data_IF_901430748225
#
_entry.id   IF_901430748225
#
_cell.length_a   1.000
_cell.length_b   1.000
_cell.length_c   1.000
_cell.angle_alpha   90.00
_cell.angle_beta   90.00
_cell.angle_gamma   90.00
#
_symmetry.space_group_name_H-M   'P 1'
#
loop_
_entity.id
_entity.type
_entity.pdbx_description
1 polymer ?
#
# COMPACT_ATOMS: atom_id res chain seq x y z
N UNK A 1 -1.85 -3.36 -6.46
CA UNK A 1 -1.39 -1.60 -6.72
C UNK A 1 -1.54 -1.66 -8.27
N UNK A 2 -1.01 -3.15 -9.15
CA UNK A 2 -1.35 -2.96 -10.23
C UNK A 2 -1.68 -3.80 -11.08
N UNK A 3 -2.32 -4.19 -12.10
CA UNK A 3 -3.29 -4.90 -12.96
C UNK A 3 -3.42 -4.82 -14.71
N UNK A 4 -3.20 -5.62 -15.45
CA UNK A 4 -3.24 -5.84 -16.78
C UNK A 4 -4.50 -5.05 -17.74
N UNK A 5 -4.43 -4.52 -17.74
CA UNK A 5 -6.01 -3.53 -17.77
C UNK A 5 -5.91 -4.33 -19.83
N UNK A 6 -7.31 -4.65 -19.75
CA UNK A 6 -7.78 -5.86 -21.13
C UNK A 6 -7.66 -4.36 -22.45
N UNK A 7 -7.98 -3.82 -21.97
CA UNK A 7 -8.80 -2.66 -23.32
C UNK A 7 -7.53 -1.43 -23.87
N UNK A 8 -6.89 -1.19 -22.67
CA UNK A 8 -5.47 -0.54 -23.34
C UNK A 8 -4.58 -1.47 -23.08
N UNK A 9 -4.77 -2.74 -22.83
CA UNK A 9 -3.36 -3.77 -23.32
C UNK A 9 -2.34 -3.36 -22.46
N UNK A 10 -2.52 -3.09 -21.76
CA UNK A 10 -0.94 -2.29 -20.64
C UNK A 10 -1.05 -2.65 -19.11
N UNK A 11 -0.19 -3.11 -18.17
CA UNK A 11 -0.52 -2.92 -16.93
C UNK A 11 -0.54 -1.65 -16.49
N UNK A 12 -1.34 -1.23 -15.70
CA UNK A 12 -2.05 -0.30 -15.03
C UNK A 12 -1.60 0.12 -13.89
N UNK A 13 -1.69 1.24 -13.45
CA UNK A 13 -1.44 1.55 -11.58
C UNK A 13 -2.70 1.83 -11.14
N UNK A 14 -3.36 1.43 -9.96
CA UNK A 14 -5.14 1.88 -9.45
C UNK A 14 -5.34 2.91 -9.18
N UNK A 15 -4.34 4.12 -9.69
CA UNK A 15 -4.70 5.29 -9.50
C UNK A 15 -4.47 6.24 -10.66
N UNK A 16 -3.73 5.53 -11.29
CA UNK A 16 -2.65 6.11 -12.68
C UNK A 16 -3.89 6.65 -13.35
N UNK A 17 -4.30 7.78 -13.61
CA UNK A 17 -4.69 8.39 -15.09
C UNK A 17 -4.28 7.93 -16.64
N UNK A 18 -4.51 6.81 -16.98
CA UNK A 18 -3.87 5.99 -18.31
C UNK A 18 -4.72 7.08 -19.57
N UNK A 19 -6.13 7.46 -19.37
CA UNK A 19 -6.93 8.39 -20.34
C UNK A 19 -6.44 10.12 -20.40
N UNK A 20 -5.51 10.16 -19.63
CA UNK A 20 -4.11 11.97 -19.71
C UNK A 20 -6.32 12.58 -18.98
N UNK A 21 -7.15 12.49 -18.80
CA UNK A 21 -7.75 13.61 -18.44
C UNK A 21 -7.60 14.24 -17.04
N UNK A 22 -6.76 13.91 -16.89
CA UNK A 22 -6.01 14.75 -15.51
C UNK A 22 -4.47 15.53 -15.83
N UNK A 23 -4.11 16.61 -14.70
CA UNK A 23 -2.53 16.75 -14.96
C UNK A 23 -2.17 16.84 -13.59
N UNK A 24 -0.54 16.69 -13.64
CA UNK A 24 -0.44 16.67 -12.28
C UNK A 24 0.24 18.45 -11.85
N UNK A 25 0.20 18.62 -10.69
CA UNK A 25 -0.10 19.76 -10.36
C UNK A 25 1.26 19.85 -8.64
N UNK A 26 2.51 21.20 -9.46
CA UNK A 26 3.40 21.05 -8.50
C UNK A 26 4.62 19.87 -8.79
N UNK A 27 4.30 19.45 -10.03
CA UNK A 27 5.85 18.49 -10.30
C UNK A 27 5.98 18.90 -11.74
N UNK A 28 7.08 18.81 -12.52
CA UNK A 28 7.88 18.82 -13.65
C UNK A 28 6.61 17.87 -15.29
N UNK A 29 6.74 16.60 -14.54
CA UNK A 29 6.12 15.98 -15.06
C UNK A 29 4.76 15.64 -15.07
N UNK A 30 4.02 15.92 -16.77
CA UNK A 30 2.28 16.29 -16.44
C UNK A 30 2.15 14.95 -16.26
N UNK A 31 2.30 13.63 -16.75
CA UNK A 31 1.81 12.35 -17.04
C UNK A 31 1.87 11.35 -15.47
N UNK A 32 2.34 12.16 -13.99
CA UNK A 32 2.17 11.74 -12.82
C UNK A 32 0.60 12.09 -12.14
N UNK A 33 -0.20 12.63 -13.43
CA UNK A 33 -1.67 12.49 -12.64
C UNK A 33 -2.48 11.55 -11.84
N UNK A 34 -2.58 11.38 -10.54
CA UNK A 34 -3.37 10.53 -10.14
C UNK A 34 -4.85 10.89 -9.70
N UNK A 35 -5.88 9.97 -9.55
CA UNK A 35 -7.23 10.12 -9.51
C UNK A 35 -7.79 8.84 -8.92
N UNK A 36 -8.84 8.56 -8.39
CA UNK A 36 -9.81 7.58 -7.51
C UNK A 36 -10.49 6.54 -8.36
N UNK A 37 -10.53 7.15 -9.49
CA UNK A 37 -11.20 7.24 -11.03
C UNK A 37 -11.46 5.54 -10.80
N UNK A 38 -11.16 4.42 -10.42
CA UNK A 38 -10.94 3.23 -10.46
C UNK A 38 -11.18 2.86 -9.29
N UNK A 39 -11.45 3.84 -8.23
CA UNK A 39 -12.44 2.95 -6.64
C UNK A 39 -13.89 2.79 -7.09
N UNK A 40 -14.53 1.95 -6.88
CA UNK A 40 -15.85 1.01 -6.66
C UNK A 40 -16.28 1.18 -5.14
N UNK A 41 -17.45 1.82 -5.24
CA UNK A 41 -18.11 2.32 -4.24
C UNK A 41 -17.44 3.27 -3.22
N UNK A 42 -17.90 3.74 -2.29
CA UNK A 42 -17.72 5.16 -1.12
C UNK A 42 -16.54 4.57 -0.62
N UNK A 43 -16.04 5.71 0.09
CA UNK A 43 -14.83 5.84 1.97
C UNK A 43 -15.79 6.62 2.73
N UNK A 44 -15.45 5.61 3.73
CA UNK A 44 -16.35 7.14 5.27
C UNK A 44 -15.71 8.88 4.86
N UNK A 45 -14.43 9.23 3.98
CA UNK A 45 -14.13 10.35 3.78
C UNK A 45 -15.94 10.31 2.67
N UNK A 46 -16.10 10.05 1.78
CA UNK A 46 -17.10 9.91 0.66
C UNK A 46 -18.93 10.57 1.81
N UNK A 47 -18.68 9.53 2.84
CA UNK A 47 -19.98 9.17 3.16
C UNK A 47 -20.01 10.58 4.45
N UNK A 48 -19.00 11.06 4.97
CA UNK A 48 -18.74 12.49 5.52
C UNK A 48 -19.15 13.31 5.15
N UNK A 49 -18.70 13.45 4.07
CA UNK A 49 -19.02 14.94 2.17
C UNK A 49 -20.22 14.43 2.40
N UNK A 50 -20.96 13.65 2.39
CA UNK A 50 -22.74 13.15 1.66
C UNK A 50 -22.97 13.98 2.85
N UNK A 51 -22.97 13.35 4.01
CA UNK A 51 -23.91 13.51 5.40
C UNK A 51 -23.75 15.15 5.67
N UNK A 52 -22.77 16.30 5.13
CA UNK A 52 -22.12 17.23 5.70
C UNK A 52 -22.54 18.20 4.84
N UNK A 53 -22.96 17.99 3.69
CA UNK A 53 -23.78 18.38 2.32
C UNK A 53 -22.16 19.17 1.93
N UNK A 54 -21.21 18.46 1.65
CA UNK A 54 -19.69 18.91 1.86
C UNK A 54 -19.12 19.95 2.06
N UNK A 55 -19.34 20.23 3.77
CA UNK A 55 -18.98 20.48 4.21
C UNK A 55 -17.52 20.29 4.98
N UNK A 56 -17.79 18.86 5.34
CA UNK A 56 -16.52 18.04 6.31
C UNK A 56 -15.99 18.12 4.98
N UNK A 57 -14.57 18.80 5.61
CA UNK A 57 -13.11 18.39 5.05
C UNK A 57 -12.45 17.07 5.28
N UNK A 58 -12.21 16.86 3.72
CA UNK A 58 -11.36 15.25 3.92
C UNK A 58 -9.75 15.35 2.83
N UNK A 59 -8.95 15.57 3.67
CA UNK A 59 -7.75 15.08 3.32
C UNK A 59 -6.50 14.06 3.45
N UNK A 60 -6.29 13.82 2.44
CA UNK A 60 -5.63 12.23 2.28
C UNK A 60 -3.48 12.85 1.93
N UNK A 61 -2.97 12.39 2.99
CA UNK A 61 -1.85 12.90 2.65
C UNK A 61 -0.21 11.73 2.84
N UNK A 62 0.28 11.14 1.67
CA UNK A 62 1.11 10.36 1.98
C UNK A 62 2.65 10.55 0.87
N UNK A 63 3.76 9.65 1.00
CA UNK A 63 4.80 9.50 -0.18
C UNK A 63 3.84 8.63 -1.55
N UNK A 64 3.10 8.13 -1.32
CA UNK A 64 2.73 7.20 -2.12
C UNK A 64 1.30 7.83 -2.98
N UNK A 65 1.44 7.90 -4.04
CA UNK A 65 0.02 8.13 -4.70
C UNK A 65 -1.42 7.95 -3.90
N UNK A 66 -1.00 6.43 -4.22
CA UNK A 66 -2.43 5.53 -4.22
C UNK A 66 -2.29 5.44 -2.66
N UNK A 67 -1.65 6.00 -1.65
CA UNK A 67 -1.95 5.56 -0.39
C UNK A 67 -2.66 7.08 0.55
N UNK A 68 -2.42 7.92 -0.46
CA UNK A 68 -3.45 9.50 -0.18
C UNK A 68 -4.81 9.43 -0.94
N UNK A 69 -4.57 8.62 -1.94
CA UNK A 69 -5.90 8.77 -2.99
C UNK A 69 -7.00 7.91 -2.21
N UNK A 70 -6.87 7.20 -2.08
CA UNK A 70 -7.55 5.52 -2.07
C UNK A 70 -8.37 5.89 -0.45
N UNK A 71 -8.05 6.01 0.56
CA UNK A 71 -8.59 6.32 1.62
C UNK A 71 -9.61 7.44 2.30
N UNK A 72 -9.56 8.00 1.25
CA UNK A 72 -10.12 9.62 1.06
C UNK A 72 -11.81 9.94 0.14
N UNK A 73 -11.13 8.81 -0.91
CA UNK A 73 -12.59 8.39 -1.91
C UNK A 73 -12.59 9.29 -2.77
N UNK A 74 -13.57 9.71 -3.28
CA UNK A 74 -13.87 10.18 -4.83
C UNK A 74 -14.32 11.85 -4.46
N UNK A 75 -14.44 11.87 -3.63
CA UNK A 75 -14.76 13.54 -3.93
C UNK A 75 -14.18 14.19 -2.14
N UNK A 76 -12.88 13.69 -2.58
CA UNK A 76 -11.94 14.32 -1.07
C UNK A 76 -11.94 16.24 -1.19
N UNK A 77 -11.61 16.96 -0.14
CA UNK A 77 -11.35 18.41 -0.34
C UNK A 77 -9.66 18.05 -0.93
N UNK A 78 -9.01 17.48 -0.66
CA UNK A 78 -7.55 17.11 -1.20
C UNK A 78 -7.08 15.83 -1.10
N UNK A 79 -6.10 15.85 -2.09
CA UNK A 79 -4.93 14.75 -1.81
C UNK A 79 -3.43 15.06 -1.87
N UNK A 80 -2.76 14.40 -1.85
CA UNK A 80 -1.63 15.26 -1.80
C UNK A 80 0.15 13.56 -1.96
N UNK A 81 0.57 13.76 -2.31
CA UNK A 81 1.52 12.71 -2.75
C UNK A 81 2.89 13.30 -3.09
N UNK A 82 3.71 12.85 -2.83
CA UNK A 82 5.26 13.28 -2.80
C UNK A 82 5.77 12.82 -4.16
N UNK A 83 6.46 13.41 -5.14
CA UNK A 83 7.10 13.81 -6.15
C UNK A 83 8.72 13.81 -5.82
N UNK A 84 9.12 12.10 -6.33
CA UNK A 84 9.97 11.91 -5.93
C UNK A 84 11.74 12.57 -7.12
N UNK A 85 10.92 13.75 -7.96
CA UNK A 85 12.15 14.17 -8.86
C UNK A 85 12.41 15.42 -8.66
N UNK A 86 10.91 16.53 -7.94
CA UNK A 86 11.62 17.58 -7.62
C UNK A 86 11.55 17.39 -6.23
N UNK A 87 11.23 16.51 -5.19
CA UNK A 87 11.24 16.55 -4.02
C UNK A 87 9.78 17.38 -3.69
N UNK A 88 9.12 17.43 -3.97
CA UNK A 88 7.82 18.10 -3.90
C UNK A 88 6.59 17.36 -3.26
N UNK A 89 5.26 17.94 -2.53
CA UNK A 89 4.37 17.49 -2.34
C UNK A 89 3.35 17.84 -3.48
N UNK A 90 3.28 17.37 -4.55
CA UNK A 90 1.93 17.47 -5.58
C UNK A 90 0.38 16.98 -5.55
N UNK A 91 -0.06 17.44 -6.24
CA UNK A 91 -1.49 16.54 -6.43
C UNK A 91 -1.86 16.70 -7.64
N UNK A 92 -3.49 16.68 -8.60
CA UNK A 92 -3.79 16.72 -9.94
C UNK A 92 -5.05 17.52 -10.15
N UNK A 93 -4.97 17.61 -11.31
CA UNK A 93 -6.24 18.93 -11.61
C UNK A 93 -7.59 18.09 -11.38
N UNK A 94 -7.71 16.39 -10.81
CA UNK A 94 -9.00 15.93 -10.02
C UNK A 94 -9.51 16.86 -9.01
N UNK A 95 -8.52 17.19 -7.70
CA UNK A 95 -8.93 18.06 -6.51
C UNK A 95 -9.22 19.72 -6.87
N UNK A 96 -7.96 19.97 -7.40
CA UNK A 96 -7.78 21.38 -7.59
C UNK A 96 -7.61 21.88 -9.52
N UNK A 97 -7.81 23.17 -9.17
CA UNK A 97 -7.30 24.24 -10.77
C UNK A 97 -5.66 24.47 -10.55
N UNK A 98 -5.64 24.76 -9.71
CA UNK A 98 -4.02 25.08 -9.36
C UNK A 98 -3.95 24.25 -7.89
N UNK A 99 -2.28 24.19 -7.44
CA UNK A 99 -1.39 23.83 -6.31
C UNK A 99 -1.96 24.94 -5.04
N UNK A 100 -2.77 24.46 -3.85
CA UNK A 100 -3.32 25.54 -2.60
C UNK A 100 -1.61 26.03 -2.58
N UNK A 101 -2.05 27.44 -1.89
CA UNK A 101 -1.11 27.99 -2.00
C UNK A 101 -0.31 28.03 -0.52
N UNK A 102 -1.09 27.44 0.23
CA UNK A 102 0.06 26.57 1.22
C UNK A 102 1.46 25.65 1.00
N UNK A 103 0.57 24.92 -0.03
CA UNK A 103 0.95 23.48 -0.27
C UNK A 103 2.39 24.36 -1.21
N UNK A 104 1.92 25.40 -2.42
CA UNK A 104 3.57 25.95 -2.97
C UNK A 104 4.18 26.49 -1.74
N UNK A 105 3.88 26.91 -0.56
CA UNK A 105 4.66 28.00 0.17
C UNK A 105 5.47 26.58 1.11
N UNK A 106 4.75 25.78 0.93
CA UNK A 106 5.78 24.83 1.75
C UNK A 106 7.03 23.75 0.97
N UNK A 107 6.39 23.51 -0.59
CA UNK A 107 7.35 23.04 -1.02
C UNK A 107 8.43 24.32 -1.31
N UNK A 108 7.99 25.56 -1.70
CA UNK A 108 9.98 26.24 -1.30
C UNK A 108 10.64 26.61 -0.27
N UNK A 109 9.84 25.99 0.32
CA UNK A 109 10.98 26.05 1.75
C UNK A 109 12.22 24.80 1.20
N UNK A 110 11.55 23.94 0.03
CA UNK A 110 12.80 22.93 -0.33
C UNK A 110 12.90 21.88 0.94
N UNK A 111 12.31 21.72 1.98
CA UNK A 111 12.94 21.15 2.93
C UNK A 111 13.41 19.75 2.92
N UNK A 112 13.16 19.30 2.12
CA UNK A 112 13.91 17.57 2.41
C UNK A 112 15.55 17.71 1.37
N UNK A 113 15.83 19.20 0.56
CA UNK A 113 17.06 19.68 0.50
C UNK A 113 18.07 19.62 1.89
N UNK A 114 17.38 19.90 2.46
CA UNK A 114 18.62 20.01 4.06
C UNK A 114 19.08 18.56 4.32
N UNK A 115 18.31 17.37 4.12
CA UNK A 115 18.90 16.15 4.76
C UNK A 115 20.02 15.64 3.62
N UNK A 116 20.15 16.47 2.70
CA UNK A 116 21.16 16.40 1.49
C UNK A 116 22.61 16.01 1.86
N UNK A 117 22.79 14.61 2.67
CA UNK A 117 24.43 14.33 2.83
C UNK A 117 24.49 13.84 4.33
N UNK A 118 23.30 14.22 5.31
CA UNK A 118 22.57 13.90 6.47
C UNK A 118 23.01 12.40 6.86
N UNK A 119 23.08 12.26 8.07
CA UNK A 119 23.76 10.48 8.42
C UNK A 119 22.18 10.14 8.99
N UNK A 120 21.59 8.80 8.46
CA UNK A 120 20.88 8.34 9.32
C UNK A 120 21.69 6.89 10.46
N UNK A 121 21.67 7.68 11.42
CA UNK A 121 22.42 6.20 12.22
C UNK A 121 21.28 5.90 13.33
N UNK A 122 21.50 5.13 14.17
CA UNK A 122 20.58 4.07 15.16
C UNK A 122 20.42 5.34 16.20
N UNK A 123 19.40 5.45 16.45
CA UNK A 123 18.69 6.69 17.70
C UNK A 123 18.79 6.05 18.94
N UNK A 124 19.18 4.92 19.50
CA UNK A 124 19.30 4.21 20.39
C UNK A 124 20.61 3.50 20.27
N UNK A 125 21.23 3.27 21.67
CA UNK A 125 22.74 2.70 21.30
C UNK A 125 22.33 1.00 21.06
N UNK A 126 23.83 0.44 20.50
CA UNK A 126 24.15 -0.47 19.51
C UNK A 126 22.78 -2.03 20.70
N UNK A 127 23.00 -1.92 21.95
CA UNK A 127 22.73 -3.11 22.86
C UNK A 127 21.22 -3.46 22.96
N UNK A 128 20.45 -2.03 22.46
CA UNK A 128 19.19 -1.88 22.19
C UNK A 128 18.44 -2.79 20.75
N UNK A 129 19.39 -2.68 19.66
CA UNK A 129 19.16 -3.52 18.86
C UNK A 129 19.27 -5.12 18.94
N UNK A 130 19.83 -5.62 20.47
CA UNK A 130 20.20 -6.75 20.36
C UNK A 130 18.84 -8.16 19.60
N UNK A 131 17.88 -7.67 19.48
CA UNK A 131 16.24 -8.33 19.39
C UNK A 131 16.28 -8.16 17.73
N UNK A 132 17.02 -7.68 16.98
CA UNK A 132 17.74 -7.63 15.41
C UNK A 132 18.34 -8.52 14.85
N UNK A 133 18.48 -8.99 13.43
CA UNK A 133 19.44 -9.73 12.95
C UNK A 133 20.63 -8.52 13.13
N UNK A 134 21.94 -9.34 13.14
CA UNK A 134 23.43 -8.17 12.42
C UNK A 134 23.29 -7.36 11.74
N UNK A 135 23.94 -6.19 12.36
CA UNK A 135 23.82 -4.81 10.99
C UNK A 135 24.31 -5.08 9.31
N UNK A 136 24.81 -6.19 9.18
CA UNK A 136 25.79 -6.62 8.21
C UNK A 136 25.12 -8.00 7.87
N UNK A 137 23.65 -8.27 8.14
CA UNK A 137 22.93 -9.60 7.33
C UNK A 137 23.14 -9.77 6.41
N UNK A 138 23.42 -10.74 5.60
CA UNK A 138 23.67 -11.59 4.36
C UNK A 138 22.62 -11.05 3.07
N UNK A 139 20.78 -11.10 4.10
CA UNK A 139 19.99 -11.39 3.42
C UNK A 139 18.97 -10.09 3.17
N UNK A 140 20.16 -8.69 3.48
CA UNK A 140 19.35 -7.60 3.19
C UNK A 140 19.62 -6.98 2.15
N UNK A 141 19.21 -6.03 1.57
CA UNK A 141 19.45 -5.53 -0.03
C UNK A 141 20.47 -4.58 0.12
N UNK A 142 21.65 -4.65 -0.31
CA UNK A 142 22.93 -3.89 -0.55
C UNK A 142 22.02 -2.55 -1.38
N UNK A 143 22.17 -1.70 -0.90
CA UNK A 143 21.44 -0.28 -1.27
C UNK A 143 22.43 1.17 -1.58
N UNK A 144 21.96 2.27 -2.27
CA UNK A 144 23.17 2.92 -2.75
C UNK A 144 23.47 3.97 -1.35
N UNK A 145 22.85 4.02 -0.26
CA UNK A 145 23.26 4.53 1.31
C UNK A 145 24.38 3.74 2.19
N UNK A 146 24.82 2.42 1.74
CA UNK A 146 25.44 1.46 1.89
C UNK A 146 24.55 0.41 2.74
N UNK A 147 25.06 -0.51 3.70
CA UNK A 147 24.48 -2.04 3.55
C UNK A 147 24.61 -2.19 5.40
N UNK A 148 24.88 -0.82 6.21
CA UNK A 148 25.31 -1.03 7.77
C UNK A 148 25.17 0.66 8.33
N UNK A 149 24.84 0.51 9.43
CA UNK A 149 24.52 1.75 10.08
C UNK A 149 26.26 2.45 9.95
N UNK A 150 26.20 3.59 9.60
CA UNK A 150 25.57 4.97 9.35
C UNK A 150 25.37 5.18 7.94
N UNK A 151 23.82 5.53 7.28
CA UNK A 151 23.12 5.44 6.06
C UNK A 151 23.55 7.26 6.03
N UNK A 152 24.00 7.47 4.50
CA UNK A 152 24.58 8.52 4.15
C UNK A 152 23.78 8.89 2.96
N UNK A 153 22.41 10.05 3.38
CA UNK A 153 21.50 10.03 2.29
C UNK A 153 21.70 11.53 1.27
N UNK A 154 22.76 10.71 0.13
CA UNK A 154 23.40 11.52 -1.35
C UNK A 154 22.19 10.61 -2.53
N UNK A 155 21.64 9.25 -2.26
CA UNK A 155 21.58 8.71 -3.41
C UNK A 155 22.86 8.32 -4.07
N UNK A 156 24.19 8.43 -3.61
CA UNK A 156 25.55 8.43 -4.74
C UNK A 156 26.18 9.78 -5.49
N UNK A 157 24.75 11.07 -4.77
CA UNK A 157 25.54 12.18 -5.53
C UNK A 157 25.68 13.27 -5.46
N UNK A 158 26.65 13.86 -5.83
CA UNK A 158 27.41 15.35 -4.76
C UNK A 158 26.34 16.61 -5.01
N UNK A 159 24.99 16.43 -5.35
CA UNK A 159 24.00 17.29 -5.61
C UNK A 159 22.74 16.46 -5.20
N UNK A 160 21.68 17.69 -4.77
CA UNK A 160 20.24 16.81 -4.85
C UNK A 160 19.43 16.26 -5.93
N UNK A 161 18.95 15.34 -6.00
CA UNK A 161 17.96 14.77 -7.42
C UNK A 161 17.42 13.69 -7.29
N UNK A 162 16.93 13.08 -8.19
CA UNK A 162 15.85 11.48 -7.75
C UNK A 162 16.41 10.41 -6.87
N UNK A 163 17.98 10.16 -7.55
CA UNK A 163 18.63 9.17 -6.81
C UNK A 163 18.29 9.80 -5.42
N UNK A 164 18.84 11.17 -4.36
CA UNK A 164 18.59 11.73 -3.38
C UNK A 164 17.58 11.39 -3.13
N UNK A 165 16.18 11.89 -3.28
CA UNK A 165 14.64 11.56 -2.98
C UNK A 165 14.89 10.02 -2.67
N UNK A 166 14.71 9.70 -3.75
CA UNK A 166 14.75 7.65 -3.45
C UNK A 166 15.27 7.41 -2.17
N UNK A 167 16.49 7.71 -1.72
CA UNK A 167 16.86 7.37 -0.55
C UNK A 167 16.46 8.24 0.59
N UNK A 168 16.23 9.48 0.49
CA UNK A 168 15.46 10.43 1.66
C UNK A 168 13.94 9.68 2.15
N UNK A 169 12.89 9.38 0.71
CA UNK A 169 11.85 8.53 1.45
C UNK A 169 11.97 7.34 2.00
N UNK A 170 13.17 6.66 1.75
CA UNK A 170 13.64 5.49 2.39
C UNK A 170 14.62 5.77 3.20
N UNK A 171 13.90 6.78 4.20
CA UNK A 171 14.45 7.21 5.52
C UNK A 171 13.43 7.57 6.71
N UNK A 172 13.94 7.64 8.05
CA UNK A 172 13.16 7.61 9.10
C UNK A 172 12.98 9.75 8.96
N UNK A 173 13.42 10.12 8.01
CA UNK A 173 13.36 11.83 8.11
C UNK A 173 12.24 12.02 6.71
N UNK A 174 11.61 11.44 6.22
CA UNK A 174 10.46 11.37 5.70
C UNK A 174 9.29 11.16 6.06
N UNK A 175 8.89 10.43 7.18
CA UNK A 175 8.07 10.48 8.32
C UNK A 175 7.81 11.84 9.05
N UNK A 176 9.11 11.94 9.42
CA UNK A 176 9.59 13.66 9.39
C UNK A 176 8.92 14.82 8.93
N UNK A 177 9.18 14.87 7.82
CA UNK A 177 8.55 15.82 7.02
C UNK A 177 7.12 15.80 6.46
N UNK A 178 6.84 14.50 6.47
CA UNK A 178 5.19 13.81 6.14
C UNK A 178 4.40 14.52 7.19
N UNK A 179 5.06 14.33 8.76
CA UNK A 179 4.39 14.76 9.90
C UNK A 179 4.32 16.51 10.04
N UNK A 180 5.22 17.20 9.42
CA UNK A 180 5.38 18.46 9.14
C UNK A 180 4.18 19.14 8.37
N UNK A 181 4.14 18.07 7.42
CA UNK A 181 3.35 18.49 6.17
C UNK A 181 1.72 18.36 6.54
N UNK A 182 1.51 17.25 7.71
CA UNK A 182 0.28 17.35 8.40
C UNK A 182 -0.51 18.45 9.47
N UNK A 183 0.72 18.90 9.50
CA UNK A 183 0.29 19.79 10.52
C UNK A 183 0.07 20.92 10.02
N UNK A 184 0.77 21.06 8.44
CA UNK A 184 0.66 22.53 7.75
C UNK A 184 -0.88 22.46 7.12
N UNK A 185 -1.05 20.73 6.75
CA UNK A 185 -2.18 20.75 6.54
C UNK A 185 -3.95 20.82 7.35
N UNK A 186 -3.40 20.71 9.09
CA UNK A 186 -4.12 21.01 9.88
C UNK A 186 -4.61 22.73 9.94
N UNK A 187 -3.56 23.31 10.31
CA UNK A 187 -3.65 24.63 9.95
C UNK A 187 -4.27 25.52 9.57
N UNK A 188 -3.51 25.44 7.82
CA UNK A 188 -4.42 26.00 6.76
C UNK A 188 -5.24 25.54 6.19
N UNK A 189 -5.88 24.16 6.60
CA UNK A 189 -7.31 24.35 6.55
C UNK A 189 -8.24 23.88 7.49
N UNK A 190 -7.71 24.44 8.31
CA UNK A 190 -8.70 24.49 10.00
C UNK A 190 -9.06 23.33 10.57
N UNK A 191 -8.78 22.16 10.32
CA UNK A 191 -9.09 21.24 10.56
C UNK A 191 -9.64 20.77 11.98
N UNK A 192 -10.93 20.49 12.36
CA UNK A 192 -11.28 20.31 13.52
C UNK A 192 -11.44 21.79 14.26
N UNK A 193 -11.23 22.73 13.65
CA UNK A 193 -11.24 24.32 14.14
C UNK A 193 -13.07 24.91 14.68
N UNK A 194 -14.00 24.01 13.82
CA UNK A 194 -15.72 24.22 14.03
C UNK A 194 -16.03 22.34 14.51
N UNK A 195 -17.64 22.85 14.92
CA UNK A 195 -18.43 21.57 15.05
C UNK A 195 -18.66 20.68 13.32
N UNK A 196 -18.16 20.87 12.89
CA UNK A 196 -17.60 19.64 11.17
C UNK A 196 -16.74 18.75 11.51
N UNK A 197 -17.37 17.91 11.73
CA UNK A 197 -16.08 16.62 12.09
C UNK A 197 -15.41 16.42 10.62
N UNK A 198 -14.14 16.75 10.37
CA UNK A 198 -13.33 16.18 9.36
C UNK A 198 -12.21 15.00 9.50
N UNK A 199 -12.15 14.89 8.40
CA UNK A 199 -11.33 13.13 8.00
C UNK A 199 -9.67 14.02 7.62
N UNK A 200 -8.63 13.15 8.41
CA UNK A 200 -7.46 13.59 8.01
C UNK A 200 -6.59 12.14 7.66
N UNK A 201 -6.16 11.79 6.90
CA UNK A 201 -5.91 10.59 6.45
C UNK A 201 -4.17 11.14 6.02
N UNK A 202 -3.40 9.98 6.65
CA UNK A 202 -1.80 10.17 6.77
C UNK A 202 -1.18 8.76 6.78
N UNK A 203 -0.77 8.21 5.55
CA UNK A 203 0.03 7.09 5.35
C UNK A 203 1.51 7.55 5.43
N UNK A 204 2.72 6.62 6.37
CA UNK A 204 4.24 6.57 6.67
C UNK A 204 4.18 5.96 5.50
N UNK A 205 4.68 6.08 4.77
CA UNK A 205 5.10 5.13 3.92
C UNK A 205 6.62 4.79 3.84
N UNK A 206 7.48 5.52 4.71
CA UNK A 206 8.68 5.18 4.78
C UNK A 206 9.16 3.52 5.65
N UNK A 207 8.04 3.31 5.99
CA UNK A 207 8.16 1.78 6.98
C UNK A 207 7.93 0.47 6.13
N UNK A 208 7.70 0.89 4.70
CA UNK A 208 7.39 -0.06 3.88
C UNK A 208 8.58 -0.18 3.10
N UNK A 209 8.94 1.39 2.83
CA UNK A 209 10.34 1.00 1.66
C UNK A 209 11.70 0.59 2.37
N UNK A 210 11.69 1.19 3.64
CA UNK A 210 12.46 0.27 4.70
C UNK A 210 12.34 -0.74 4.76
N UNK A 211 10.84 -1.54 4.81
CA UNK A 211 11.05 -2.78 4.99
C UNK A 211 11.08 -3.62 4.25
N UNK A 212 11.05 -3.43 2.82
CA UNK A 212 11.19 -3.67 1.32
C UNK A 212 12.67 -4.45 1.31
N UNK A 213 13.52 -3.10 1.62
CA UNK A 213 15.06 -3.13 1.31
C UNK A 213 15.93 -4.26 2.32
N UNK A 214 15.42 -4.13 3.50
CA UNK A 214 16.17 -4.55 4.84
C UNK A 214 15.26 -6.25 5.35
N UNK A 215 14.10 -6.21 5.27
CA UNK A 215 13.34 -7.27 5.96
C UNK A 215 12.60 -6.72 7.51
N UNK A 216 11.98 -7.71 7.85
CA UNK A 216 11.49 -7.02 8.96
C UNK A 216 12.55 -7.33 10.28
N UNK A 217 13.12 -8.00 10.28
CA UNK A 217 13.96 -8.40 11.32
C UNK A 217 15.37 -7.83 11.39
N UNK A 218 15.79 -6.91 10.58
CA UNK A 218 17.27 -5.41 10.42
C UNK A 218 16.88 -4.92 11.82
N UNK A 219 18.12 -4.14 11.94
CA UNK A 219 17.95 -2.88 12.62
C UNK A 219 17.40 -1.33 12.20
N UNK A 220 17.73 -1.82 11.05
CA UNK A 220 16.87 -0.59 10.29
C UNK A 220 15.14 -0.43 9.98
N UNK A 221 14.62 -1.41 10.36
CA UNK A 221 13.39 -1.59 10.19
C UNK A 221 12.69 -1.41 12.20
N UNK A 222 13.86 -1.82 13.16
CA UNK A 222 13.48 -1.64 13.93
C UNK A 222 14.01 -0.07 14.69
N UNK A 223 15.13 0.45 13.92
CA UNK A 223 15.30 1.80 14.31
C UNK A 223 13.87 2.83 13.68
N UNK A 224 13.33 2.37 12.28
CA UNK A 224 12.26 3.02 11.67
C UNK A 224 11.35 3.03 12.43
N UNK A 225 10.88 1.93 13.44
CA UNK A 225 9.81 1.91 14.21
C UNK A 225 9.97 2.74 15.41
N UNK A 226 11.10 2.64 16.18
CA UNK A 226 11.53 3.33 17.27
C UNK A 226 10.85 5.28 16.72
N UNK A 227 11.62 5.54 15.48
CA UNK A 227 11.71 6.95 15.23
C UNK A 227 10.28 7.02 15.12
N UNK A 228 9.18 6.13 14.13
CA UNK A 228 8.04 6.21 14.28
C UNK A 228 7.57 6.63 15.01
N UNK A 229 7.20 5.78 16.42
CA UNK A 229 7.04 5.99 17.80
C UNK A 229 6.69 7.77 18.15
N UNK A 230 8.32 8.19 17.83
CA UNK A 230 8.52 9.89 18.35
C UNK A 230 7.29 10.73 17.62
N UNK A 231 7.70 10.43 16.07
CA UNK A 231 7.17 11.20 14.74
C UNK A 231 5.45 11.11 15.35
N UNK A 232 5.07 10.17 15.93
CA UNK A 232 2.99 9.91 16.50
C UNK A 232 3.17 10.23 17.43
N UNK A 233 4.11 10.51 18.78
CA UNK A 233 4.38 11.33 20.29
C UNK A 233 4.27 12.68 19.42
N UNK A 234 4.95 13.13 18.88
CA UNK A 234 5.10 14.98 18.52
C UNK A 234 3.40 15.16 17.63
N UNK A 235 2.92 14.22 16.82
CA UNK A 235 1.58 14.70 16.35
C UNK A 235 0.21 14.63 17.03
N UNK A 236 0.47 13.72 17.69
CA UNK A 236 -0.21 13.58 19.00
C UNK A 236 -0.34 14.78 19.78
N UNK A 237 0.82 14.89 20.32
CA UNK A 237 1.12 16.47 21.24
C UNK A 237 0.94 17.41 20.52
N UNK A 238 0.97 17.61 18.95
CA UNK A 238 0.28 18.59 18.28
C UNK A 238 -1.05 19.14 18.55
N UNK A 239 -1.87 17.77 18.18
CA UNK A 239 -3.09 17.66 17.94
C UNK A 239 -4.46 17.91 19.88
N UNK A 240 -3.46 17.28 20.35
CA UNK A 240 -3.86 17.79 21.85
C UNK A 240 -3.50 19.10 22.19
N UNK A 241 -2.89 20.14 21.63
CA UNK A 241 -2.35 21.43 21.71
C UNK A 241 -3.56 22.10 20.83
N UNK A 242 -3.73 21.45 19.80
CA UNK A 242 -4.32 22.72 18.78
C UNK A 242 -6.05 22.39 18.86
N UNK A 243 -6.69 20.97 18.92
CA UNK A 243 -7.71 20.76 18.86
C UNK A 243 -8.11 20.14 20.62
N UNK A 244 -7.28 19.22 20.65
CA UNK A 244 -7.54 18.79 22.46
C UNK A 244 -7.89 16.81 22.15
N UNK A 245 -7.65 16.22 22.47
CA UNK A 245 -7.42 15.01 21.93
C UNK A 245 -8.49 14.30 22.70
N UNK A 246 -9.40 15.15 23.30
CA UNK A 246 -10.80 14.42 23.72
C UNK A 246 -11.67 15.22 22.63
N UNK A 247 -11.31 15.85 21.37
CA UNK A 247 -11.96 16.20 20.66
C UNK A 247 -11.31 15.28 18.64
N UNK A 248 -10.76 14.49 19.56
CA UNK A 248 -10.11 13.91 17.95
C UNK A 248 -10.24 12.55 18.13
N UNK A 249 -10.75 11.83 17.40
CA UNK A 249 -10.39 10.59 17.43
C UNK A 249 -9.08 9.93 16.30
N UNK A 250 -8.49 8.98 16.52
CA UNK A 250 -7.28 8.81 16.03
C UNK A 250 -7.57 7.04 15.99
N UNK A 251 -7.32 6.75 14.68
CA UNK A 251 -7.24 4.91 13.96
C UNK A 251 -5.98 4.89 13.64
N UNK A 252 -5.45 3.88 14.43
CA UNK A 252 -4.15 3.42 13.43
C UNK A 252 -4.15 1.74 13.06
N UNK A 253 -3.44 1.97 11.98
CA UNK A 253 -3.46 0.35 11.15
C UNK A 253 -2.37 0.35 10.12
N UNK A 254 -1.78 -0.78 9.62
CA UNK A 254 -1.49 -0.82 8.63
C UNK A 254 -2.39 -1.18 7.11
N UNK A 255 -1.84 -1.08 6.02
CA UNK A 255 -2.21 -2.03 5.17
C UNK A 255 -2.03 -3.31 4.50
N UNK A 256 -0.88 -3.44 5.54
CA UNK A 256 -0.32 -4.97 5.31
C UNK A 256 0.84 -5.44 6.61
N UNK A 257 0.69 -6.34 6.10
CA UNK A 257 2.08 -6.86 7.31
C UNK A 257 3.43 -6.72 6.50
N UNK A 258 3.92 -7.93 6.97
CA UNK A 258 5.47 -8.25 5.85
C UNK A 258 6.10 -9.91 6.33
N UNK A 259 6.25 -10.52 4.89
CA UNK A 259 7.27 -11.29 4.81
C UNK A 259 8.63 -11.25 5.65
N UNK A 260 9.21 -12.11 6.21
CA UNK A 260 10.55 -12.43 5.95
C UNK A 260 11.52 -12.61 4.67
N UNK A 261 12.49 -12.02 5.09
CA UNK A 261 13.32 -12.45 3.70
C UNK A 261 13.59 -13.77 3.69
N UNK A 262 13.02 -14.90 1.96
CA UNK A 262 13.44 -15.78 1.91
C UNK A 262 14.36 -16.11 2.07
N UNK A 263 15.46 -15.70 1.91
CA UNK A 263 17.01 -16.25 2.07
C UNK A 263 17.14 -16.75 3.22
N UNK A 264 16.53 -15.67 4.44
CA UNK A 264 16.79 -16.06 6.25
C UNK A 264 16.26 -16.71 6.31
N UNK A 265 14.90 -17.40 6.01
CA UNK A 265 13.86 -18.40 5.77
C UNK A 265 14.52 -20.12 5.62
N UNK A 266 14.93 -19.75 4.53
CA UNK A 266 15.68 -21.02 3.95
C UNK A 266 16.68 -21.68 4.73
N UNK A 267 16.99 -20.65 5.37
CA UNK A 267 18.33 -21.56 6.17
C UNK A 267 17.84 -21.97 7.66
N UNK A 268 16.32 -22.46 7.91
CA UNK A 268 15.53 -22.66 8.63
C UNK A 268 14.77 -23.75 7.98
N UNK A 269 15.18 -24.13 6.50
CA UNK A 269 14.35 -25.13 5.83
C UNK A 269 13.21 -25.05 5.26
N UNK A 270 12.75 -24.11 5.19
CA UNK A 270 11.53 -23.41 4.39
C UNK A 270 11.80 -22.11 3.60
N UNK A 271 10.35 -22.33 2.75
CA UNK A 271 10.75 -20.65 1.76
C UNK A 271 11.41 -20.90 0.64
N UNK A 272 11.30 -19.73 -0.21
CA UNK A 272 11.79 -19.84 -1.60
C UNK A 272 11.88 -18.15 -2.53
N UNK A 273 12.13 -18.58 -3.34
CA UNK A 273 11.97 -17.95 -4.93
C UNK A 273 11.39 -18.80 -5.98
N UNK A 274 10.47 -17.79 -6.58
CA UNK A 274 9.49 -18.07 -7.88
C UNK A 274 10.32 -17.00 -9.06
N UNK A 275 10.25 -17.77 -9.89
CA UNK A 275 10.58 -17.10 -11.26
C UNK A 275 9.33 -16.60 -11.55
N UNK A 276 8.88 -15.26 -11.97
CA UNK A 276 7.60 -15.20 -12.52
C UNK A 276 7.89 -15.62 -14.31
N UNK A 277 8.69 -15.39 -14.82
CA UNK A 277 8.79 -15.73 -16.61
C UNK A 277 8.36 -17.47 -16.59
N UNK A 278 8.73 -18.44 -15.26
CA UNK A 278 8.94 -19.82 -15.48
C UNK A 278 7.75 -20.67 -15.23
N UNK A 279 6.96 -20.03 -14.40
CA UNK A 279 5.48 -19.66 -14.01
C UNK A 279 4.24 -19.39 -15.31
N UNK A 280 4.90 -18.07 -15.78
CA UNK A 280 4.27 -17.38 -17.37
C UNK A 280 4.43 -19.03 -18.45
N UNK A 281 5.88 -19.52 -18.43
CA UNK A 281 6.29 -20.37 -19.90
C UNK A 281 5.53 -21.75 -19.11
N UNK A 282 5.13 -22.00 -17.62
CA UNK A 282 4.57 -23.70 -17.64
C UNK A 282 3.28 -23.29 -17.85
N UNK A 283 2.25 -22.33 -17.82
CA UNK A 283 1.25 -22.20 -18.77
C UNK A 283 0.92 -22.17 -19.98
N UNK A 284 1.81 -21.53 -20.41
CA UNK A 284 2.02 -21.29 -22.11
C UNK A 284 2.36 -22.65 -22.92
N UNK A 285 3.65 -23.36 -22.62
CA UNK A 285 3.87 -24.50 -22.68
C UNK A 285 2.70 -25.96 -22.75
N UNK A 286 2.05 -25.64 -21.88
CA UNK A 286 0.60 -26.54 -21.59
C UNK A 286 -0.14 -26.25 -22.26
N UNK A 287 -0.65 -25.41 -22.53
CA UNK A 287 -1.30 -24.35 -23.64
C UNK A 287 -1.19 -25.04 -24.97
N UNK A 288 0.07 -24.47 -25.41
CA UNK A 288 0.84 -25.34 -26.48
C UNK A 288 0.70 -26.93 -26.89
N UNK A 289 1.06 -27.65 -26.04
CA UNK A 289 0.78 -28.76 -25.97
C UNK A 289 -0.62 -29.20 -26.68
N UNK A 290 -1.46 -28.70 -25.95
CA UNK A 290 -3.21 -29.34 -25.98
C UNK A 290 -3.43 -28.20 -27.41
N UNK A 291 -3.52 -27.48 -27.32
CA UNK A 291 -3.82 -26.35 -28.23
C UNK A 291 -3.24 -25.87 -29.36
N UNK A 292 -2.31 -26.28 -29.65
CA UNK A 292 -0.95 -26.00 -30.27
C UNK A 292 -0.14 -24.76 -30.12
N UNK A 293 0.71 -24.07 -30.81
CA UNK A 293 1.55 -23.19 -31.01
C UNK A 293 0.64 -21.67 -30.88
N UNK A 294 0.73 -20.72 -30.39
CA UNK A 294 0.03 -19.59 -30.09
C UNK A 294 1.15 -18.74 -28.56
N UNK A 295 0.52 -17.22 -28.85
CA UNK A 295 0.76 -16.39 -27.94
C UNK A 295 -0.37 -16.28 -26.92
N UNK A 296 -0.55 -17.13 -25.84
CA UNK A 296 -1.68 -17.74 -25.37
C UNK A 296 -1.34 -16.30 -24.09
N UNK A 297 -0.83 -15.90 -23.42
CA UNK A 297 -0.75 -14.73 -22.31
C UNK A 297 -0.16 -13.62 -22.74
N UNK A 298 -0.95 -13.12 -21.88
CA UNK A 298 -1.05 -10.99 -22.49
C UNK A 298 -0.13 -10.52 -21.21
N UNK A 299 -0.03 -11.36 -20.01
CA UNK A 299 0.60 -10.49 -19.14
C UNK A 299 0.84 -11.45 -17.91
N UNK A 300 1.48 -11.63 -17.04
CA UNK A 300 1.57 -11.79 -15.54
C UNK A 300 1.96 -10.89 -14.36
N UNK A 301 0.96 -10.50 -13.64
CA UNK A 301 1.77 -9.69 -12.63
C UNK A 301 0.70 -9.63 -11.34
N UNK A 302 1.71 -9.55 -10.11
CA UNK A 302 1.01 -10.12 -9.17
C UNK A 302 0.16 -11.45 -9.18
N UNK A 303 0.79 -12.34 -9.35
CA UNK A 303 0.24 -13.43 -9.35
C UNK A 303 -0.86 -14.16 -10.03
N UNK A 304 -1.38 -12.98 -11.01
CA UNK A 304 -2.06 -13.33 -11.74
C UNK A 304 -1.99 -13.25 -13.36
N UNK A 305 -2.13 -14.25 -14.00
CA UNK A 305 -2.25 -14.30 -14.95
C UNK A 305 -3.06 -13.92 -15.93
N UNK A 306 -3.09 -13.39 -17.42
CA UNK A 306 -3.90 -13.00 -17.91
C UNK A 306 -3.84 -13.19 -19.55
N UNK A 307 -4.83 -14.29 -20.38
CA UNK A 307 -4.69 -14.93 -21.20
C UNK A 307 -5.33 -14.16 -22.37
N UNK A 308 -4.82 -14.39 -23.80
CA UNK A 308 -5.53 -14.09 -25.03
C UNK A 308 -7.33 -14.31 -25.18
N UNK A 309 -8.17 -13.44 -24.95
CA UNK A 309 -9.18 -13.63 -24.72
C UNK A 309 -9.45 -13.72 -26.72
N UNK A 310 -9.04 -13.03 -26.90
CA UNK A 310 -9.15 -13.05 -28.40
C UNK A 310 -9.01 -14.41 -29.44
N UNK A 311 -7.57 -14.71 -29.23
CA UNK A 311 -7.18 -16.30 -29.70
C UNK A 311 -7.95 -17.32 -29.20
N UNK A 312 -8.80 -17.46 -27.92
CA UNK A 312 -9.38 -18.33 -27.48
C UNK A 312 -10.51 -18.47 -28.21
N UNK A 313 -11.44 -16.76 -28.96
CA UNK A 313 -12.64 -16.92 -28.77
C UNK A 313 -12.45 -17.54 -30.84
N UNK A 314 -10.87 -17.21 -31.03
CA UNK A 314 -10.97 -17.07 -32.62
C UNK A 314 -10.78 -18.90 -32.83
N UNK A 315 -10.37 -19.50 -31.76
CA UNK A 315 -10.07 -20.77 -31.84
C UNK A 315 -10.87 -21.41 -31.27
N UNK A 316 -12.18 -20.82 -31.13
CA UNK A 316 -13.28 -21.63 -30.48
C UNK A 316 -13.24 -22.49 -29.46
N UNK A 317 -12.26 -22.04 -28.76
CA UNK A 317 -12.00 -22.81 -27.40
C UNK A 317 -13.11 -22.74 -26.07
N UNK A 318 -12.92 -23.55 -25.02
CA UNK A 318 -13.73 -23.14 -23.81
C UNK A 318 -13.18 -22.86 -22.91
N UNK A 319 -13.34 -21.17 -22.64
CA UNK A 319 -12.24 -20.63 -21.79
C UNK A 319 -11.61 -21.46 -20.45
N UNK A 320 -13.37 -22.10 -19.56
CA UNK A 320 -12.92 -22.36 -18.76
C UNK A 320 -11.86 -23.87 -18.50
N UNK A 321 -12.05 -24.65 -19.74
CA UNK A 321 -10.69 -25.69 -20.35
C UNK A 321 -9.37 -24.86 -20.13
N UNK A 322 -9.09 -24.00 -21.00
CA UNK A 322 -7.86 -23.31 -21.12
C UNK A 322 -7.38 -22.63 -19.79
N UNK A 323 -8.37 -22.06 -18.93
CA UNK A 323 -8.25 -21.57 -17.56
C UNK A 323 -7.16 -22.53 -16.62
N UNK A 324 -8.11 -24.06 -17.01
CA UNK A 324 -8.00 -25.29 -15.75
C UNK A 324 -7.06 -25.68 -16.69
N UNK A 325 -6.15 -25.63 -17.46
CA UNK A 325 -5.37 -26.39 -18.23
C UNK A 325 -3.73 -25.38 -17.80
N UNK A 326 -3.97 -24.21 -17.53
CA UNK A 326 -2.93 -23.27 -17.37
C UNK A 326 -2.84 -23.24 -16.00
N UNK A 327 -3.85 -23.51 -15.26
CA UNK A 327 -3.84 -23.62 -13.60
C UNK A 327 -3.06 -25.03 -12.92
N UNK A 328 -3.31 -25.81 -13.52
CA UNK A 328 -3.08 -27.46 -13.41
C UNK A 328 -1.32 -27.21 -13.99
N UNK A 329 -1.13 -26.23 -15.06
CA UNK A 329 0.27 -26.31 -15.01
C UNK A 329 1.08 -26.06 -14.13
N UNK A 330 1.12 -24.31 -13.78
CA UNK A 330 1.30 -23.65 -12.76
C UNK A 330 1.33 -24.14 -11.46
N UNK A 331 0.35 -24.69 -10.84
CA UNK A 331 -0.42 -25.26 -9.74
C UNK A 331 1.40 -26.51 -9.07
N UNK A 332 1.14 -27.19 -10.34
CA UNK A 332 2.44 -28.35 -10.59
C UNK A 332 4.03 -28.13 -10.14
N UNK A 333 3.82 -26.32 -10.29
CA UNK A 333 5.09 -25.90 -10.18
C UNK A 333 5.48 -26.17 -8.59
N UNK A 334 6.88 -26.67 -7.80
CA UNK A 334 7.79 -26.49 -6.32
C UNK A 334 7.16 -25.13 -6.09
N UNK A 335 6.78 -24.68 -5.25
CA UNK A 335 7.03 -23.29 -4.28
C UNK A 335 5.13 -22.71 -4.57
N UNK A 336 4.47 -23.65 -4.99
CA UNK A 336 2.69 -22.80 -5.54
C UNK A 336 1.84 -23.88 -4.86
N UNK A 337 1.25 -23.07 -3.77
CA UNK A 337 0.13 -24.02 -2.64
C UNK A 337 -1.15 -23.75 -3.82
N UNK A 338 -1.82 -23.37 -4.28
CA UNK A 338 -2.81 -23.26 -5.09
C UNK A 338 -3.30 -22.24 -6.62
N UNK A 339 -3.64 -22.96 -7.25
CA UNK A 339 -3.63 -22.36 -8.39
C UNK A 339 -5.78 -22.00 -8.76
N UNK A 340 -6.40 -20.80 -8.56
CA UNK A 340 -7.80 -20.68 -8.95
C UNK A 340 -7.87 -20.34 -10.29
N UNK A 341 -9.00 -20.57 -10.83
CA UNK A 341 -9.35 -20.22 -12.29
C UNK A 341 -10.37 -19.14 -11.79
N UNK A 342 -10.49 -17.88 -12.53
CA UNK A 342 -11.56 -17.02 -13.05
C UNK A 342 -13.23 -17.36 -13.31
N UNK A 343 -12.95 -18.79 -13.40
CA UNK A 343 -14.29 -19.64 -14.07
C UNK A 343 -14.89 -20.22 -12.97
N UNK A 344 -13.76 -20.73 -11.97
CA UNK A 344 -14.35 -21.65 -10.60
C UNK A 344 -14.55 -20.24 -9.51
N UNK A 345 -13.64 -19.45 -9.68
CA UNK A 345 -14.04 -17.95 -8.06
C UNK A 345 -15.38 -17.62 -8.61
N UNK A 346 -15.78 -17.21 -10.17
CA UNK A 346 -17.41 -16.68 -10.32
C UNK A 346 -18.51 -17.57 -10.07
N UNK A 347 -18.19 -18.94 -10.01
CA UNK A 347 -19.01 -19.78 -9.95
C UNK A 347 -19.12 -20.45 -8.68
N UNK A 348 -18.31 -19.70 -7.77
CA UNK A 348 -18.34 -19.90 -6.21
C UNK A 348 -17.53 -21.69 -6.30
N UNK A 349 -17.36 -22.16 -7.31
CA UNK A 349 -16.48 -23.74 -7.24
C UNK A 349 -14.95 -23.43 -6.34
N UNK A 350 -14.95 -22.98 -5.42
CA UNK A 350 -13.60 -23.43 -4.94
C UNK A 350 -13.64 -23.88 -2.97
N UNK A 351 -12.54 -24.55 -2.91
CA UNK A 351 -12.60 -25.28 -1.50
C UNK A 351 -13.18 -24.51 -0.04
N UNK A 352 -13.75 -24.56 0.72
CA UNK A 352 -13.98 -24.25 1.59
C UNK A 352 -12.58 -23.69 2.64
N UNK A 353 -11.91 -23.07 2.35
CA UNK A 353 -10.35 -23.27 2.72
C UNK A 353 -10.13 -21.68 2.96
N UNK A 354 -9.16 -21.13 4.13
CA UNK A 354 -8.70 -19.40 4.39
C UNK A 354 -8.31 -18.98 3.32
N UNK A 355 -7.39 -19.58 2.41
CA UNK A 355 -6.48 -19.41 1.44
C UNK A 355 -7.82 -19.07 0.18
N UNK A 356 -8.47 -19.98 0.02
CA UNK A 356 -9.47 -19.47 -1.24
C UNK A 356 -10.34 -18.21 -1.10
N UNK A 357 -10.91 -18.40 0.46
CA UNK A 357 -11.64 -17.02 0.80
C UNK A 357 -11.26 -15.57 0.79
N UNK A 358 -10.10 -15.97 1.10
CA UNK A 358 -8.98 -14.94 0.91
C UNK A 358 -8.92 -14.33 -0.64
N UNK A 359 -8.72 -15.51 -1.52
CA UNK A 359 -8.68 -15.00 -2.96
C UNK A 359 -10.06 -13.98 -3.96
N UNK A 360 -11.31 -14.97 -3.02
CA UNK A 360 -12.46 -14.94 -3.13
C UNK A 360 -12.65 -13.40 -3.01
N UNK A 361 -12.48 -12.87 -1.93
CA UNK A 361 -12.31 -11.63 -1.31
C UNK A 361 -11.67 -10.26 -1.80
N UNK A 362 -10.43 -10.67 -2.56
CA UNK A 362 -9.42 -10.02 -3.66
C UNK A 362 -9.82 -9.94 -5.06
N UNK A 363 -10.89 -10.86 -5.32
CA UNK A 363 -11.25 -11.21 -6.90
C UNK A 363 -12.57 -10.15 -7.12
N UNK A 364 -11.84 -9.31 -8.35
CA UNK A 364 -12.93 -8.75 -9.53
C UNK A 364 -12.83 -9.12 -10.47
N UNK A 365 -13.46 -9.61 -11.25
CA UNK A 365 -13.70 -10.36 -12.42
C UNK A 365 -12.68 -9.70 -13.75
N UNK A 366 -13.90 -8.16 -14.04
CA UNK A 366 -13.14 -7.44 -15.15
C UNK A 366 -11.79 -7.05 -14.75
N UNK A 367 -10.89 -7.15 -13.49
CA UNK A 367 -9.49 -6.28 -13.63
C UNK A 367 -8.31 -7.73 -13.18
N UNK A 368 -9.33 -8.88 -12.43
CA UNK A 368 -8.38 -10.07 -12.24
C UNK A 368 -7.85 -10.80 -13.33
N UNK A 369 -6.84 -11.47 -13.28
CA UNK A 369 -6.38 -12.34 -14.07
C UNK A 369 -7.24 -13.48 -14.83
N UNK A 370 -7.11 -14.19 -15.64
CA UNK A 370 -7.99 -15.93 -15.77
C UNK A 370 -7.42 -16.84 -14.88
N UNK A 371 -5.93 -16.60 -14.09
CA UNK A 371 -5.75 -17.71 -13.35
C UNK A 371 -4.79 -16.67 -12.36
N UNK A 372 -5.18 -17.32 -10.95
CA UNK A 372 -4.82 -16.39 -9.96
C UNK A 372 -4.03 -17.43 -8.89
N UNK A 373 -2.69 -17.46 -9.35
CA UNK A 373 -2.00 -18.50 -8.12
C UNK A 373 -1.30 -17.68 -6.72
N UNK A 374 -1.23 -18.97 -5.86
CA UNK A 374 -0.71 -18.75 -4.63
C UNK A 374 0.79 -18.71 -4.04
N UNK A 375 1.77 -18.47 -4.01
CA UNK A 375 2.64 -19.16 -3.55
C UNK A 375 2.67 -20.17 -2.27
N UNK A 376 3.57 -20.97 -1.89
CA UNK A 376 3.37 -22.06 -0.93
C UNK A 376 4.21 -20.09 0.59
N UNK A 377 3.85 -21.00 1.64
CA UNK A 377 4.50 -20.00 2.59
C UNK A 377 5.99 -19.57 2.21
N UNK A 378 6.24 -18.29 2.64
CA UNK A 378 7.78 -18.23 2.91
C UNK A 378 8.56 -18.07 0.90
N UNK A 379 7.02 -18.34 0.33
CA UNK A 379 7.69 -18.21 -0.99
C UNK A 379 7.00 -16.56 -1.41
N UNK A 380 7.96 -16.43 -2.42
CA UNK A 380 8.06 -14.90 -3.22
C UNK A 380 8.26 -14.80 -4.54
N UNK A 381 7.68 -13.87 -5.08
CA UNK A 381 8.08 -13.24 -6.36
C UNK A 381 9.41 -12.57 -6.68
N UNK A 382 10.19 -12.77 -7.48
CA UNK A 382 11.60 -12.31 -7.45
C UNK A 382 12.55 -12.83 -7.43
N UNK A 383 13.83 -12.11 -7.45
CA UNK A 383 15.23 -12.15 -7.27
C UNK A 383 15.84 -11.37 -6.25
N UNK A 384 17.22 -11.69 -5.62
CA UNK A 384 18.10 -11.15 -4.83
C UNK A 384 17.49 -11.17 -3.41
N UNK A 385 17.73 -10.67 -2.21
CA UNK A 385 18.27 -9.94 -1.28
C UNK A 385 17.10 -8.66 -0.74
N UNK A 386 15.73 -9.09 -0.76
CA UNK A 386 14.35 -8.30 -0.82
C UNK A 386 13.47 -8.86 -0.02
N UNK A 387 12.28 -8.26 0.37
CA UNK A 387 11.53 -8.76 0.84
C UNK A 387 10.36 -7.85 0.36
N UNK A 388 9.08 -8.88 0.20
CA UNK A 388 7.80 -8.37 -0.03
C UNK A 388 6.74 -8.44 0.80
N UNK A 389 4.94 -8.34 0.30
CA UNK A 389 3.94 -8.85 1.10
C UNK A 389 2.98 -9.12 -0.14
N UNK A 390 1.53 -9.26 0.11
CA UNK A 390 0.76 -9.49 -0.63
C UNK A 390 0.22 -11.36 -0.76
N UNK A 391 0.63 -11.81 0.20
CA UNK A 391 0.16 -13.47 0.25
C UNK A 391 -0.94 -13.16 1.45
N UNK A 392 -1.78 -14.59 1.33
CA UNK A 392 -2.81 -14.58 2.30
C UNK A 392 -2.35 -15.26 3.76
N UNK A 393 -1.38 -14.88 3.48
CA UNK A 393 -0.46 -15.31 5.09
C UNK A 393 -0.55 -14.48 6.12
N UNK A 394 -0.30 -15.14 7.24
CA UNK A 394 -0.41 -14.67 8.57
C UNK A 394 0.55 -12.97 8.80
N UNK A 395 1.63 -13.41 8.53
CA UNK A 395 2.88 -12.29 8.07
C UNK A 395 2.12 -11.50 7.20
N UNK A 396 1.15 -11.37 6.37
CA UNK A 396 1.19 -10.20 5.25
C UNK A 396 -0.41 -9.67 5.83
N UNK A 397 -1.00 -10.77 6.51
CA UNK A 397 -2.23 -10.38 6.93
C UNK A 397 -2.90 -9.83 8.49
N UNK A 398 -1.90 -10.10 9.03
CA UNK A 398 -2.20 -9.76 10.30
C UNK A 398 -1.45 -8.27 10.68
N UNK A 399 -2.21 -7.37 11.23
CA UNK A 399 -2.30 -5.93 11.11
C UNK A 399 -2.53 -4.85 12.46
N UNK A 400 -2.60 -3.93 13.10
CA UNK A 400 -2.93 -3.64 14.21
C UNK A 400 -3.75 -2.80 13.70
N UNK A 401 -5.32 -3.14 14.52
CA UNK A 401 -6.06 -2.49 14.95
C UNK A 401 -6.90 -1.14 15.85
N UNK A 402 -6.16 0.14 15.92
CA UNK A 402 -6.26 0.64 17.62
C UNK A 402 -6.83 2.16 17.32
N UNK A 403 -7.49 2.38 18.21
CA UNK A 403 -8.44 3.35 18.51
C UNK A 403 -8.15 4.26 19.86
N UNK A 404 -7.90 5.44 19.18
CA UNK A 404 -7.90 6.20 20.67
C UNK A 404 -8.29 7.43 20.44
N UNK A 405 -8.72 8.03 22.09
CA UNK A 405 -9.19 9.57 21.73
C UNK A 405 -10.64 9.54 22.02
N UNK A 406 -11.55 10.75 21.32
CA UNK A 406 -12.88 10.81 21.74
C UNK A 406 -13.76 9.50 21.55
N UNK A 407 -14.85 8.92 22.61
CA UNK A 407 -15.68 7.93 22.59
C UNK A 407 -14.98 6.45 22.48
N UNK A 408 -13.91 6.67 22.58
CA UNK A 408 -12.94 4.62 23.26
C UNK A 408 -12.74 4.73 24.08
N UNK A 409 -13.03 2.91 24.31
CA UNK A 409 -12.77 2.38 25.86
C UNK A 409 -10.98 2.18 25.74
N UNK A 410 -10.40 2.53 26.24
CA UNK A 410 -9.16 1.73 26.69
C UNK A 410 -8.87 0.25 27.08
N UNK A 411 -8.79 -0.63 26.51
CA UNK A 411 -8.54 -2.11 26.67
C UNK A 411 -7.50 -2.46 25.65
N UNK A 412 -7.24 -4.06 25.40
CA UNK A 412 -7.16 -4.97 24.61
C UNK A 412 -7.85 -6.16 24.66
N UNK A 413 -8.68 -6.22 23.01
CA UNK A 413 -9.26 -7.29 22.47
C UNK A 413 -8.73 -8.15 21.78
N UNK A 414 -8.85 -9.47 22.04
CA UNK A 414 -8.00 -10.38 21.27
C UNK A 414 -9.36 -11.51 20.13
N UNK A 415 -10.81 -10.51 20.47
CA UNK A 415 -11.41 -11.45 19.09
C UNK A 415 -11.06 -10.79 17.90
N UNK A 416 -11.39 -11.51 17.01
CA UNK A 416 -11.15 -11.28 15.16
C UNK A 416 -11.67 -9.59 15.37
N UNK A 417 -10.34 -9.08 14.69
CA UNK A 417 -10.66 -7.63 13.82
C UNK A 417 -10.01 -7.99 12.49
N UNK A 418 -10.79 -7.11 11.85
CA UNK A 418 -10.07 -6.44 10.48
C UNK A 418 -9.63 -5.07 10.01
N UNK A 419 -8.86 -4.50 9.20
CA UNK A 419 -8.86 -3.16 8.31
C UNK A 419 -10.35 -2.67 8.08
N UNK A 420 -11.34 -3.78 7.79
CA UNK A 420 -12.53 -3.39 7.08
C UNK A 420 -13.30 -2.88 8.20
N UNK A 421 -13.14 -3.52 9.56
CA UNK A 421 -14.00 -2.92 10.61
C UNK A 421 -13.62 -1.34 11.14
N UNK A 422 -12.52 -0.70 10.42
CA UNK A 422 -12.17 0.55 11.13
C UNK A 422 -13.27 1.64 10.35
N UNK A 423 -13.90 1.57 9.52
CA UNK A 423 -14.44 2.60 8.24
C UNK A 423 -16.19 2.77 8.90
N UNK A 424 -16.68 0.69 9.47
CA UNK A 424 -18.11 0.86 9.82
C UNK A 424 -17.96 0.96 11.25
N UNK A 425 -16.82 1.13 12.03
CA UNK A 425 -16.66 1.42 13.47
C UNK A 425 -17.04 3.45 13.48
N UNK A 426 -16.00 3.62 12.92
CA UNK A 426 -15.80 5.32 13.05
C UNK A 426 -17.24 5.83 12.49
N UNK A 427 -18.04 4.93 10.87
CA UNK A 427 -19.10 5.58 10.96
C UNK A 427 -20.08 5.28 12.08
N UNK A 428 -20.42 4.43 12.66
CA UNK A 428 -21.25 4.81 13.62
C UNK A 428 -20.97 5.25 14.89
N UNK A 429 -19.64 5.73 15.39
CA UNK A 429 -18.70 6.55 16.27
C UNK A 429 -19.38 8.01 15.68
N UNK A 430 -19.73 8.03 14.54
CA UNK A 430 -20.12 9.50 14.05
C UNK A 430 -22.01 9.60 13.50
N UNK A 431 -22.63 8.54 14.20
CA UNK A 431 -24.12 8.71 13.60
C UNK A 431 -24.01 8.62 12.10
N UNK A 432 -23.16 8.36 11.29
CA UNK A 432 -23.76 8.61 9.87
C UNK A 432 -23.55 6.97 9.24
N UNK A 433 -24.06 7.37 7.87
CA UNK A 433 -24.27 6.18 7.13
C UNK A 433 -22.51 4.87 6.51
N UNK A 434 -22.45 3.61 6.96
CA UNK A 434 -21.44 3.22 6.55
C UNK A 434 -21.36 3.21 5.28
N UNK A 435 -19.69 2.85 4.73
CA UNK A 435 -19.51 3.26 3.27
C UNK A 435 -20.32 2.07 2.31
N UNK A 436 -21.02 2.16 1.28
CA UNK A 436 -21.74 1.65 0.26
C UNK A 436 -21.11 -0.41 0.29
N UNK A 437 -20.14 -0.13 -0.04
CA UNK A 437 -19.51 -1.30 0.04
C UNK A 437 -18.54 -2.40 1.20
N UNK A 438 -19.35 -1.44 2.59
CA UNK A 438 -18.59 -2.44 4.11
C UNK A 438 -19.17 -3.56 3.39
N UNK A 439 -18.16 -4.52 4.87
CA UNK A 439 -18.29 -5.79 4.49
C UNK A 439 -17.87 -5.78 5.97
N UNK A 440 -17.35 -5.23 6.59
CA UNK A 440 -16.71 -5.07 8.21
C UNK A 440 -17.53 -5.17 9.14
N UNK A 441 -17.75 -5.23 10.01
CA UNK A 441 -18.32 -5.48 11.51
C UNK A 441 -17.61 -3.80 12.22
N UNK A 442 -19.10 -3.32 13.20
CA UNK A 442 -18.66 -2.71 14.05
C UNK A 442 -17.92 -2.77 15.44
N UNK A 443 -17.19 -2.67 16.01
CA UNK A 443 -16.05 -2.88 16.76
C UNK A 443 -16.85 -2.48 18.08
N UNK A 444 -17.67 -2.31 18.59
CA UNK A 444 -18.66 -1.93 19.52
C UNK A 444 -18.39 -2.38 21.12
N UNK A 445 -17.05 -3.05 21.48
CA UNK A 445 -16.13 -3.67 22.29
C UNK A 445 -15.46 -2.67 22.61
N UNK A 446 -14.60 -1.63 21.34
CA UNK A 446 -14.12 -0.87 21.67
C UNK A 446 -14.77 1.06 21.84
N UNK A 447 -16.02 1.21 21.49
CA UNK A 447 -16.73 2.21 21.91
C UNK A 447 -17.45 2.66 23.34
N UNK A 448 -17.73 3.91 23.83
CA UNK A 448 -18.25 4.06 24.86
C UNK A 448 -19.81 4.02 24.79
N UNK A 449 -20.63 3.39 25.17
CA UNK A 449 -21.65 2.90 25.63
C UNK A 449 -22.66 4.34 24.99
#
# INVERSE_FOLDING_TARGET
NEWYDRELGKNISSVSDDKAQFKALGADEKERAAAPHKLLGTTLGDEMRLATNGQAKVIGLSYKDRSAILPVGKRPHGAFWFDDDTGNFISSTYYFPALPAWVEKFNQEQAPKKYFGKTWDRMLAADAYARSAEDDAPYERRVPTGATFPHTLTGGLTQPGKKFYDVFEASPFANEHLAAFAKAAIENEALGADEITDLLSISFSANDLIGHAYGPYSQEVHDMSLRTDRVLADLFGYLDQRIGLSNVIVTLTADHGVAPVPEQVMEFGYGGRLVARDVSAAATNALNAKYGEAAWVKSFISGNLYLDLALIAERKLNLAEVEATAAAAMAALNGIHAAFTSSQLQHGNVPATYVARAVQQGFYAPRNGNVIIVPQPFFMFGEGSNTTHGSPFSYDTHVPVLFLGANVISGTYHAAASPADIAPTLAALLGMQAPSNSIGRVLSEAMKP
#
